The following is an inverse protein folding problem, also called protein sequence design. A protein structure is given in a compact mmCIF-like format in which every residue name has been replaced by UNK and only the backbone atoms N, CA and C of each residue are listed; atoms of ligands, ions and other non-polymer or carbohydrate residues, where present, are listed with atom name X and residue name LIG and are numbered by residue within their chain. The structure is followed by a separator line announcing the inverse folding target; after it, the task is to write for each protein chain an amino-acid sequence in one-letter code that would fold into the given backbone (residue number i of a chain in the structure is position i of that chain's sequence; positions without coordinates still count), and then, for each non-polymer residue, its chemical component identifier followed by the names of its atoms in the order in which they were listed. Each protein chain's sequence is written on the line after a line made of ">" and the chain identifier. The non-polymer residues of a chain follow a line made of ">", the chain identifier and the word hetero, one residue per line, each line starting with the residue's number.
data_IF_187887852631
#
_entry.id   IF_187887852631
#
_cell.length_a   1.000
_cell.length_b   1.000
_cell.length_c   1.000
_cell.angle_alpha   90.00
_cell.angle_beta   90.00
_cell.angle_gamma   90.00
#
_symmetry.space_group_name_H-M   'P 1'
#
loop_
_entity.id
_entity.type
_entity.pdbx_description
1 polymer ?
#
# COMPACT_ATOMS: atom_id res chain seq x y z
N UNK A 1 46.16 55.86 -59.70
CA UNK A 1 46.37 54.45 -58.28
C UNK A 1 45.35 54.96 -57.38
N UNK A 2 44.45 54.79 -57.55
CA UNK A 2 43.11 55.15 -56.22
C UNK A 2 42.16 53.91 -56.32
N UNK A 3 42.05 52.78 -56.97
CA UNK A 3 40.65 52.22 -57.64
C UNK A 3 40.93 51.11 -56.39
N UNK A 4 42.46 50.26 -55.92
CA UNK A 4 42.57 49.44 -54.87
C UNK A 4 41.93 49.32 -53.70
N UNK A 5 41.82 50.22 -53.09
CA UNK A 5 41.48 50.48 -51.63
C UNK A 5 40.12 50.47 -51.37
N UNK A 6 39.37 50.05 -52.08
CA UNK A 6 38.24 49.97 -52.00
C UNK A 6 37.18 48.88 -51.98
N UNK A 7 38.41 47.82 -52.07
CA UNK A 7 37.74 46.23 -52.56
C UNK A 7 37.96 45.50 -51.08
N UNK A 8 38.77 45.85 -49.95
CA UNK A 8 39.01 45.20 -49.21
C UNK A 8 38.44 45.57 -47.87
N UNK A 9 37.50 46.80 -47.82
CA UNK A 9 36.27 47.00 -46.69
C UNK A 9 35.41 45.84 -47.22
N UNK A 10 34.68 46.17 -48.02
CA UNK A 10 33.25 45.38 -48.45
C UNK A 10 33.50 44.28 -47.67
N UNK A 11 34.73 43.22 -47.68
CA UNK A 11 34.60 41.62 -47.46
C UNK A 11 34.36 41.27 -45.86
N UNK A 12 34.72 42.43 -45.01
CA UNK A 12 34.88 42.81 -43.80
C UNK A 12 34.30 42.16 -42.81
N UNK A 13 32.95 43.25 -43.28
CA UNK A 13 31.56 43.86 -42.86
C UNK A 13 30.55 42.78 -43.19
N UNK A 14 30.95 41.87 -44.52
CA UNK A 14 29.58 41.17 -44.83
C UNK A 14 30.20 39.34 -43.96
N UNK A 15 31.39 39.07 -43.50
CA UNK A 15 31.82 38.24 -42.51
C UNK A 15 31.26 38.15 -40.80
N UNK A 16 30.70 39.64 -40.81
CA UNK A 16 30.47 40.35 -39.13
C UNK A 16 29.03 40.05 -39.20
N UNK A 17 28.42 40.24 -40.07
CA UNK A 17 26.97 40.38 -40.69
C UNK A 17 26.06 38.56 -40.16
N UNK A 18 26.78 37.66 -40.64
CA UNK A 18 26.18 36.41 -40.66
C UNK A 18 26.41 35.54 -38.96
N UNK A 19 27.10 36.79 -37.82
CA UNK A 19 26.87 35.85 -36.44
C UNK A 19 25.36 36.91 -35.94
N UNK A 20 24.27 36.33 -36.62
CA UNK A 20 23.11 36.84 -35.78
C UNK A 20 22.03 35.86 -36.60
N UNK A 21 21.53 34.62 -36.33
CA UNK A 21 20.67 34.15 -35.07
C UNK A 21 21.40 32.56 -35.28
N UNK A 22 21.76 31.97 -34.65
CA UNK A 22 21.38 31.45 -33.74
C UNK A 22 20.86 31.46 -32.13
N UNK A 23 19.39 31.41 -32.56
CA UNK A 23 19.18 31.58 -31.22
C UNK A 23 18.93 30.13 -30.82
N UNK A 24 19.83 29.85 -29.55
CA UNK A 24 19.98 28.51 -28.78
C UNK A 24 18.90 28.89 -28.08
N UNK A 25 17.55 28.37 -28.93
CA UNK A 25 16.66 27.94 -27.79
C UNK A 25 16.99 26.94 -26.76
N UNK A 26 17.87 26.87 -25.65
CA UNK A 26 17.91 26.62 -24.69
C UNK A 26 16.73 26.07 -23.74
N UNK A 27 16.01 25.12 -24.27
CA UNK A 27 14.86 24.42 -23.82
C UNK A 27 15.60 23.40 -22.65
N UNK A 28 15.06 24.26 -21.70
CA UNK A 28 14.90 24.12 -19.84
C UNK A 28 14.07 22.95 -19.87
N UNK A 29 15.13 21.57 -20.26
CA UNK A 29 14.39 20.85 -19.77
C UNK A 29 14.52 20.34 -18.69
N UNK A 30 13.31 21.22 -18.04
CA UNK A 30 13.13 21.05 -16.32
C UNK A 30 12.64 19.57 -16.62
N UNK A 31 13.31 18.50 -15.38
CA UNK A 31 12.65 17.17 -15.55
C UNK A 31 11.52 17.63 -14.71
N UNK A 32 10.09 17.53 -15.04
CA UNK A 32 9.20 17.56 -14.73
C UNK A 32 9.06 16.29 -13.22
N UNK A 33 8.86 16.91 -11.90
CA UNK A 33 8.73 16.00 -11.38
C UNK A 33 7.86 15.11 -11.52
N UNK A 34 7.90 14.21 -11.25
CA UNK A 34 6.68 12.97 -11.17
C UNK A 34 5.58 13.40 -9.94
N UNK A 35 4.48 12.86 -10.90
CA UNK A 35 2.97 13.01 -9.80
C UNK A 35 3.17 12.09 -8.77
N UNK A 36 3.11 13.03 -7.34
CA UNK A 36 2.90 11.89 -6.43
C UNK A 36 2.01 10.30 -6.87
N UNK A 37 1.04 10.70 -7.15
CA UNK A 37 0.07 8.84 -7.92
C UNK A 37 0.66 8.34 -8.80
N UNK A 38 1.94 9.24 -9.68
CA UNK A 38 2.91 7.98 -10.87
C UNK A 38 4.30 7.62 -9.46
N UNK A 39 4.48 8.14 -8.18
CA UNK A 39 5.03 7.55 -7.44
C UNK A 39 4.81 6.54 -6.84
N UNK A 40 3.60 6.33 -6.47
CA UNK A 40 2.44 5.44 -5.60
C UNK A 40 2.58 4.44 -7.13
N UNK A 41 1.91 4.81 -8.23
CA UNK A 41 1.99 3.74 -9.53
C UNK A 41 3.25 2.67 -9.48
N UNK A 42 4.28 3.43 -9.58
CA UNK A 42 5.34 2.87 -10.08
C UNK A 42 6.06 2.07 -9.08
N UNK A 43 5.98 2.91 -8.11
CA UNK A 43 7.21 2.43 -6.66
C UNK A 43 6.19 1.29 -5.39
N UNK A 44 4.95 0.99 -5.88
CA UNK A 44 3.80 0.46 -4.99
C UNK A 44 3.16 -0.76 -5.48
N UNK A 45 2.28 0.14 -6.61
CA UNK A 45 1.09 -1.08 -7.20
C UNK A 45 1.86 -2.18 -7.99
N UNK A 46 3.19 -1.41 -9.04
CA UNK A 46 3.08 -2.22 -9.91
C UNK A 46 3.88 -3.74 -9.44
N UNK A 47 4.97 -3.02 -8.20
CA UNK A 47 5.74 -4.06 -7.85
C UNK A 47 5.02 -4.78 -6.72
N UNK A 48 4.31 -4.54 -6.18
CA UNK A 48 3.20 -5.35 -5.04
C UNK A 48 2.02 -5.36 -5.13
N UNK A 49 1.39 -5.50 -6.01
CA UNK A 49 -0.57 -5.36 -6.40
C UNK A 49 -0.76 -5.76 -7.67
N UNK A 50 0.11 -5.28 -8.78
CA UNK A 50 -0.69 -5.34 -10.36
C UNK A 50 -0.83 -7.30 -10.35
N UNK A 51 0.18 -8.17 -9.92
CA UNK A 51 0.56 -9.44 -10.14
C UNK A 51 -1.00 -10.08 -9.85
N UNK A 52 -2.08 -9.47 -8.99
CA UNK A 52 -3.36 -9.96 -8.54
C UNK A 52 -4.15 -9.18 -9.02
N UNK A 53 -3.88 -7.72 -9.34
CA UNK A 53 -5.11 -6.46 -9.81
C UNK A 53 -4.62 -6.51 -10.76
N UNK A 54 -4.53 -7.33 -11.95
CA UNK A 54 -4.73 -6.72 -13.77
C UNK A 54 -5.69 -7.71 -14.22
N UNK A 55 -5.96 -7.08 -15.43
CA UNK A 55 -6.69 -7.50 -16.03
C UNK A 55 -6.82 -9.30 -16.63
N UNK A 56 -7.81 -9.78 -16.37
CA UNK A 56 -7.86 -11.33 -16.80
C UNK A 56 -7.12 -12.19 -15.65
N UNK A 57 -7.12 -11.43 -14.44
CA UNK A 57 -6.72 -12.60 -13.41
C UNK A 57 -8.16 -12.47 -12.34
N UNK A 58 -8.11 -13.75 -11.76
CA UNK A 58 -8.94 -13.99 -10.52
C UNK A 58 -9.38 -12.90 -9.64
N UNK A 59 -8.51 -12.45 -9.02
CA UNK A 59 -8.48 -11.27 -8.24
C UNK A 59 -9.27 -10.26 -8.27
N UNK A 60 -8.77 -9.90 -9.62
CA UNK A 60 -9.21 -8.56 -9.73
C UNK A 60 -10.85 -8.92 -10.64
N UNK A 61 -11.21 -9.63 -10.93
CA UNK A 61 -12.37 -10.09 -11.62
C UNK A 61 -13.27 -9.98 -10.07
N UNK A 62 -13.08 -10.83 -8.74
CA UNK A 62 -13.70 -11.09 -7.95
C UNK A 62 -13.90 -9.63 -6.60
N UNK A 63 -12.27 -9.48 -6.78
CA UNK A 63 -13.05 -7.61 -6.29
C UNK A 63 -13.06 -6.21 -7.32
N UNK A 64 -13.31 -6.92 -8.12
CA UNK A 64 -13.69 -5.72 -9.58
C UNK A 64 -12.75 -4.36 -9.16
N UNK A 65 -11.12 -4.62 -9.11
CA UNK A 65 -10.01 -3.51 -9.49
C UNK A 65 -9.02 -3.91 -10.08
N UNK A 66 -8.94 -3.37 -11.35
CA UNK A 66 -7.62 -3.36 -11.97
C UNK A 66 -6.88 -2.05 -11.45
N UNK A 67 -5.54 -2.18 -10.95
CA UNK A 67 -4.53 -1.46 -10.76
C UNK A 67 -3.44 -1.02 -11.65
N UNK A 68 -3.42 -1.97 -13.07
CA UNK A 68 -2.21 -0.96 -14.10
C UNK A 68 -2.56 0.62 -13.96
N UNK A 69 -1.63 0.78 -14.41
CA UNK A 69 -1.54 2.80 -14.58
C UNK A 69 -2.94 3.11 -15.49
N UNK A 70 -3.25 2.44 -16.47
CA UNK A 70 -4.14 2.85 -17.36
C UNK A 70 -5.91 3.46 -16.48
N UNK A 71 -5.99 2.17 -15.48
CA UNK A 71 -6.85 1.79 -14.69
C UNK A 71 -7.09 2.33 -13.23
N UNK A 72 -6.10 2.24 -12.96
CA UNK A 72 -5.81 2.40 -11.70
C UNK A 72 -6.35 3.78 -10.84
N UNK A 73 -6.13 4.88 -11.10
CA UNK A 73 -6.63 6.22 -10.42
C UNK A 73 -8.10 5.94 -10.24
N UNK A 74 -8.78 5.86 -12.07
CA UNK A 74 -10.41 5.85 -11.97
C UNK A 74 -10.92 5.22 -11.11
N UNK A 75 -9.89 3.76 -10.86
CA UNK A 75 -10.86 2.58 -9.74
C UNK A 75 -10.77 2.91 -8.53
N UNK A 76 -9.78 3.48 -8.53
CA UNK A 76 -9.50 3.27 -6.74
C UNK A 76 -10.19 4.91 -5.96
N UNK A 77 -10.38 6.24 -6.97
CA UNK A 77 -10.68 6.96 -5.76
C UNK A 77 -11.81 8.02 -6.29
N UNK A 78 -12.38 8.22 -5.47
CA UNK A 78 -14.15 8.33 -5.15
C UNK A 78 -15.01 7.32 -5.69
N UNK A 79 -14.36 5.67 -5.74
CA UNK A 79 -15.25 4.55 -6.07
C UNK A 79 -15.76 3.94 -5.32
N UNK A 80 -17.12 3.20 -4.73
CA UNK A 80 -17.46 2.21 -4.10
C UNK A 80 -17.04 1.11 -4.13
N UNK A 81 -16.47 0.29 -2.85
CA UNK A 81 -15.58 -1.02 -3.14
C UNK A 81 -16.87 -2.47 -3.07
N UNK A 82 -16.08 -3.53 -4.06
CA UNK A 82 -17.25 -3.96 -4.24
C UNK A 82 -17.70 -4.80 -3.78
N UNK A 83 -16.88 -4.74 -2.49
CA UNK A 83 -17.03 -5.53 -1.25
C UNK A 83 -18.50 -5.13 -0.98
N UNK A 84 -19.63 -6.13 0.22
CA UNK A 84 -20.67 -5.82 0.24
C UNK A 84 -21.26 -5.13 1.67
N UNK A 85 -19.94 -5.83 2.62
CA UNK A 85 -19.85 -4.82 3.68
C UNK A 85 -19.35 -3.81 3.66
N UNK A 86 -18.30 -3.23 3.06
CA UNK A 86 -17.52 -2.25 3.09
C UNK A 86 -18.40 -1.34 2.44
N UNK A 87 -19.37 -1.60 1.09
CA UNK A 87 -20.06 -0.21 0.47
C UNK A 87 -21.22 -0.37 1.31
N UNK A 88 -21.70 -1.81 2.40
CA UNK A 88 -22.88 -1.12 3.36
C UNK A 88 -22.65 -0.53 4.91
N UNK A 89 -20.82 -0.30 4.81
CA UNK A 89 -20.36 1.00 5.67
C UNK A 89 -20.41 1.86 5.41
N UNK A 90 -20.99 1.98 4.13
CA UNK A 90 -20.55 3.76 3.32
C UNK A 90 -19.72 4.07 2.86
N UNK A 91 -18.17 2.86 2.95
CA UNK A 91 -16.80 3.65 2.76
C UNK A 91 -16.63 3.59 0.97
N UNK A 92 -15.45 4.47 0.38
CA UNK A 92 -14.81 4.60 -0.35
C UNK A 92 -13.90 3.70 -0.63
N UNK A 93 -13.29 3.66 -1.75
CA UNK A 93 -11.78 2.82 -1.89
C UNK A 93 -10.73 3.76 -1.72
N UNK A 94 -11.10 4.80 -2.25
CA UNK A 94 -10.15 6.29 -1.77
C UNK A 94 -11.16 7.51 -1.87
N UNK A 95 -11.29 8.45 -0.86
CA UNK A 95 -11.84 9.69 -0.99
C UNK A 95 -11.01 11.08 -1.17
N UNK A 96 -11.58 11.89 -1.35
CA UNK A 96 -10.62 13.13 -1.53
C UNK A 96 -10.86 14.20 -0.36
N UNK A 97 -11.49 13.74 0.24
CA UNK A 97 -11.95 14.78 1.76
C UNK A 97 -11.12 14.72 2.66
N UNK A 98 -9.64 14.59 2.17
CA UNK A 98 -8.42 14.34 2.78
C UNK A 98 -8.84 14.14 4.36
N UNK A 99 -8.32 14.38 5.08
CA UNK A 99 -8.43 13.50 6.72
C UNK A 99 -9.73 12.72 6.61
N UNK A 100 -11.10 13.04 6.59
CA UNK A 100 -11.94 12.10 6.60
C UNK A 100 -12.34 11.16 5.63
N UNK A 101 -11.05 11.16 4.67
CA UNK A 101 -11.19 9.91 3.44
C UNK A 101 -9.79 9.54 3.92
N UNK A 102 -8.95 9.21 4.95
CA UNK A 102 -8.56 8.39 5.11
C UNK A 102 -9.18 7.41 6.30
N UNK A 103 -10.07 7.78 7.27
CA UNK A 103 -10.78 7.15 8.42
C UNK A 103 -12.39 6.90 7.34
N UNK A 104 -12.15 6.97 6.24
CA UNK A 104 -14.06 6.16 5.64
C UNK A 104 -13.10 5.55 4.16
N UNK A 105 -11.65 5.21 4.13
CA UNK A 105 -10.97 4.17 2.76
C UNK A 105 -10.55 3.02 2.74
N UNK A 106 -11.59 2.17 2.08
CA UNK A 106 -11.44 1.08 2.33
C UNK A 106 -10.14 0.13 1.94
N UNK A 107 -9.31 1.47 0.79
CA UNK A 107 -7.75 0.76 0.57
C UNK A 107 -7.09 0.94 1.53
N UNK A 108 -7.12 1.68 2.87
CA UNK A 108 -6.68 2.02 3.85
C UNK A 108 -6.37 0.83 5.01
N UNK A 109 -7.63 0.63 5.01
CA UNK A 109 -8.15 -0.54 5.42
C UNK A 109 -7.60 -1.84 5.21
N UNK A 110 -7.15 -2.19 4.22
CA UNK A 110 -6.77 -3.36 3.22
C UNK A 110 -5.06 -3.74 3.42
N UNK A 111 -4.33 -1.95 3.61
CA UNK A 111 -3.25 -2.56 3.41
C UNK A 111 -2.32 -1.92 4.55
N UNK A 112 -3.06 -1.32 5.76
CA UNK A 112 -2.38 -0.98 7.01
C UNK A 112 -2.45 -2.07 8.12
N UNK A 113 -1.49 -2.85 7.69
CA UNK A 113 -1.18 -4.34 8.32
C UNK A 113 -0.35 -3.59 10.33
N UNK A 114 -0.37 -2.80 10.41
CA UNK A 114 0.02 -2.32 11.77
C UNK A 114 -1.36 -2.44 12.70
N UNK A 115 -2.82 -2.19 11.88
CA UNK A 115 -3.85 -1.88 12.51
C UNK A 115 -4.61 -3.38 12.04
N UNK A 116 -3.82 -4.49 11.69
CA UNK A 116 -4.61 -5.44 11.57
C UNK A 116 -5.49 -6.10 12.92
N UNK A 117 -5.37 -5.93 13.95
CA UNK A 117 -6.29 -6.42 15.17
C UNK A 117 -7.57 -5.57 14.62
N UNK A 118 -7.38 -4.31 15.24
CA UNK A 118 -8.76 -3.28 14.08
C UNK A 118 -9.41 -3.95 12.81
N UNK A 119 -8.65 -4.19 12.11
CA UNK A 119 -9.48 -4.75 10.88
C UNK A 119 -10.53 -6.07 11.36
N UNK A 120 -9.59 -7.33 11.53
CA UNK A 120 -10.43 -8.41 11.98
C UNK A 120 -11.10 -8.26 12.95
N UNK A 121 -11.27 -7.97 13.85
CA UNK A 121 -12.21 -7.81 15.12
C UNK A 121 -13.34 -6.75 14.82
N UNK A 122 -13.13 -5.65 13.64
CA UNK A 122 -14.24 -4.89 13.67
C UNK A 122 -14.89 -5.20 11.92
N UNK A 123 -14.23 -5.51 10.95
CA UNK A 123 -14.42 -5.76 9.94
C UNK A 123 -14.69 -7.14 9.44
N UNK A 124 -15.03 -8.04 9.98
CA UNK A 124 -14.83 -9.43 10.02
C UNK A 124 -15.09 -10.35 7.98
N UNK A 125 -15.81 -8.83 7.77
CA UNK A 125 -16.17 -9.54 6.36
C UNK A 125 -15.33 -8.86 4.96
N UNK A 126 -14.42 -7.87 5.83
CA UNK A 126 -13.66 -7.24 4.67
C UNK A 126 -12.64 -8.20 3.42
N UNK A 127 -12.71 -9.54 4.11
CA UNK A 127 -11.46 -10.57 3.59
C UNK A 127 -9.94 -10.15 4.28
N UNK A 128 -9.15 -10.67 3.48
CA UNK A 128 -7.99 -10.81 4.23
C UNK A 128 -6.72 -9.58 4.16
N UNK A 129 -6.35 -8.96 4.60
CA UNK A 129 -5.41 -8.15 4.33
C UNK A 129 -4.50 -7.90 3.13
N UNK A 130 -3.87 -6.71 2.38
CA UNK A 130 -3.46 -6.80 1.50
C UNK A 130 -1.98 -5.93 1.69
N UNK A 131 -0.63 -6.63 0.86
CA UNK A 131 -0.89 -7.93 -0.59
C UNK A 131 -1.07 -9.09 0.30
N UNK A 132 -1.72 -10.04 -0.36
CA UNK A 132 -2.09 -11.04 0.27
C UNK A 132 -0.89 -12.60 -0.20
N UNK A 133 -0.33 -13.08 0.42
CA UNK A 133 0.13 -13.91 0.26
C UNK A 133 2.03 -13.58 -0.01
N UNK A 134 1.92 -12.34 -0.04
CA UNK A 134 3.44 -11.14 -0.26
C UNK A 134 3.49 -10.55 1.29
N UNK A 135 4.75 -10.25 1.76
CA UNK A 135 4.95 -9.01 2.48
C UNK A 135 4.12 -8.13 2.32
N UNK A 136 3.39 -7.52 3.87
CA UNK A 136 2.90 -6.31 3.84
C UNK A 136 4.09 -5.30 3.56
N UNK A 137 3.23 -4.25 2.52
CA UNK A 137 3.95 -3.10 2.27
C UNK A 137 5.15 -2.58 3.39
N UNK A 138 5.93 -1.48 3.13
CA UNK A 138 7.02 -1.05 4.00
C UNK A 138 5.94 0.35 4.76
N UNK A 139 6.50 0.58 6.12
CA UNK A 139 6.29 1.34 6.75
C UNK A 139 6.46 2.80 5.68
N UNK A 140 7.60 2.98 5.02
CA UNK A 140 7.59 4.24 4.28
C UNK A 140 6.41 4.24 3.12
N UNK A 141 6.45 3.27 2.46
CA UNK A 141 5.28 2.76 1.59
C UNK A 141 3.82 3.05 1.78
N UNK A 142 3.45 2.66 3.12
CA UNK A 142 2.28 3.63 3.64
C UNK A 142 2.16 4.44 3.86
N UNK A 143 3.23 4.85 4.84
CA UNK A 143 3.64 6.76 5.30
C UNK A 143 2.95 7.18 3.85
N UNK A 144 3.63 6.99 3.02
CA UNK A 144 3.40 7.83 1.56
C UNK A 144 1.88 7.52 1.05
N UNK A 145 1.73 6.32 1.46
CA UNK A 145 0.22 6.25 1.20
C UNK A 145 -0.71 7.41 1.36
N UNK A 146 -0.86 7.30 3.09
CA UNK A 146 -1.23 7.99 3.94
C UNK A 146 -1.51 9.84 3.53
N UNK A 147 -0.19 9.90 3.56
CA UNK A 147 0.08 11.45 3.21
C UNK A 147 -0.70 12.14 1.76
N UNK A 148 -0.58 10.86 0.83
CA UNK A 148 -1.55 11.72 -0.44
C UNK A 148 -2.70 11.23 -0.30
N UNK A 149 -3.75 10.14 0.76
CA UNK A 149 -5.03 10.20 1.19
C UNK A 149 -5.36 11.39 1.99
N UNK A 150 -4.63 11.90 2.87
CA UNK A 150 -4.54 12.73 3.61
C UNK A 150 -5.02 14.26 2.94
N UNK A 151 -4.14 14.68 1.80
CA UNK A 151 -3.92 15.36 1.07
C UNK A 151 -5.23 15.73 -0.47
N UNK A 152 -5.80 14.49 -0.36
CA UNK A 152 -7.41 14.27 -1.17
C UNK A 152 -6.84 13.71 -2.14
N UNK A 153 -5.85 12.45 -2.15
CA UNK A 153 -5.81 12.00 -3.54
C UNK A 153 -5.62 12.64 -4.94
N UNK A 154 -4.66 13.11 -4.87
CA UNK A 154 -4.56 14.45 -6.28
C UNK A 154 -4.06 13.04 -7.41
N UNK A 155 -4.65 13.10 -8.34
CA UNK A 155 -4.18 12.50 -9.95
C UNK A 155 -2.27 13.26 -10.13
N UNK A 156 -2.72 14.20 -9.90
CA UNK A 156 -1.77 14.82 -10.85
C UNK A 156 -1.05 15.81 -9.97
N UNK A 157 0.12 16.07 -9.90
CA UNK A 157 1.02 17.52 -9.20
C UNK A 157 1.81 16.78 -7.96
N UNK A 158 2.12 16.94 -7.29
CA UNK A 158 3.11 16.80 -5.97
C UNK A 158 2.27 17.50 -4.97
N UNK A 159 2.27 16.20 -3.69
CA UNK A 159 1.75 16.36 -2.25
C UNK A 159 3.43 16.37 -1.35
N UNK A 160 3.32 18.13 -0.97
CA UNK A 160 4.42 18.06 -0.34
C UNK A 160 4.98 17.03 0.73
N UNK A 161 4.11 16.73 1.58
CA UNK A 161 4.14 15.71 2.75
C UNK A 161 4.41 14.49 1.81
N UNK A 162 4.00 14.00 0.99
CA UNK A 162 4.85 12.70 0.40
C UNK A 162 5.41 12.93 -0.06
N UNK A 163 6.76 13.06 0.57
CA UNK A 163 8.32 13.16 -0.12
C UNK A 163 8.44 11.19 0.05
N UNK A 164 9.55 11.17 -1.97
CA UNK A 164 10.07 10.21 -1.55
C UNK A 164 11.03 9.78 -0.72
N UNK A 165 11.55 10.58 0.22
CA UNK A 165 12.11 10.06 0.80
C UNK A 165 11.44 9.03 1.76
N UNK A 166 10.47 9.10 2.46
CA UNK A 166 9.20 8.30 2.91
C UNK A 166 9.85 6.71 2.81
N UNK A 167 9.49 6.56 1.09
CA UNK A 167 10.34 5.44 0.80
C UNK A 167 11.67 4.87 1.11
N UNK A 168 12.65 5.50 1.38
CA UNK A 168 13.62 4.80 2.23
C UNK A 168 13.56 3.87 3.18
N UNK A 169 12.66 4.30 4.42
CA UNK A 169 12.36 3.22 5.05
C UNK A 169 11.41 1.75 4.92
N UNK A 170 12.20 0.95 4.70
CA UNK A 170 11.76 -0.19 3.62
C UNK A 170 11.46 -1.31 5.22
N UNK A 171 11.63 -0.74 6.23
CA UNK A 171 11.08 -1.56 7.58
C UNK A 171 9.85 -2.30 7.06
N UNK A 172 8.93 -3.47 8.09
CA UNK A 172 7.78 -3.97 8.05
C UNK A 172 7.14 -4.19 8.86
N UNK A 173 5.68 -4.04 9.01
CA UNK A 173 5.14 -4.74 10.13
C UNK A 173 5.51 -6.16 10.13
N UNK A 174 5.84 -6.54 11.44
CA UNK A 174 6.06 -7.60 12.60
C UNK A 174 4.96 -8.19 13.07
N UNK A 175 3.54 -9.21 12.85
CA UNK A 175 3.22 -9.37 13.88
C UNK A 175 4.03 -9.46 15.59
N UNK A 176 3.22 -9.33 16.78
CA UNK A 176 4.05 -9.69 17.79
C UNK A 176 4.12 -10.64 18.09
N UNK A 177 5.40 -10.90 18.95
CA UNK A 177 5.86 -12.82 19.07
C UNK A 177 4.61 -13.28 19.78
N UNK A 178 3.90 -14.66 19.55
CA UNK A 178 2.69 -15.09 20.64
C UNK A 178 3.79 -15.06 21.72
N UNK A 179 3.44 -14.81 22.90
CA UNK A 179 3.77 -14.80 24.24
C UNK A 179 2.91 -16.28 25.02
N UNK A 180 3.17 -17.36 25.68
CA UNK A 180 2.63 -18.07 26.08
C UNK A 180 2.53 -17.73 27.51
N UNK A 181 1.05 -18.52 27.97
CA UNK A 181 1.22 -17.59 29.36
C UNK A 181 2.36 -18.62 30.42
N UNK A 182 2.49 -17.93 31.34
CA UNK A 182 3.55 -18.84 32.59
C UNK A 182 2.62 -20.04 33.12
N UNK A 183 3.66 -21.26 33.71
CA UNK A 183 3.03 -22.49 33.60
C UNK A 183 2.30 -22.03 35.27
N UNK A 184 0.91 -22.53 35.80
CA UNK A 184 0.39 -22.26 36.78
C UNK A 184 1.11 -22.44 38.02
N UNK A 185 1.15 -22.17 39.33
CA UNK A 185 1.87 -22.56 40.37
C UNK A 185 1.06 -23.62 41.19
N UNK A 186 0.02 -23.78 40.43
CA UNK A 186 -1.14 -24.87 41.26
C UNK A 186 -2.48 -25.29 39.65
N UNK A 187 -1.60 -26.36 39.16
CA UNK A 187 -2.99 -26.58 37.98
C UNK A 187 -2.39 -27.35 36.89
N UNK A 188 -2.70 -27.37 35.66
CA UNK A 188 -2.06 -27.70 34.48
C UNK A 188 -2.50 -26.77 33.37
N UNK A 189 -1.15 -26.43 32.66
CA UNK A 189 -1.07 -25.90 31.10
C UNK A 189 -1.23 -26.64 30.33
N UNK A 190 -2.02 -26.79 29.17
CA UNK A 190 -2.29 -27.13 27.57
C UNK A 190 -1.91 -26.59 26.85
N UNK A 191 -1.19 -26.95 25.66
CA UNK A 191 -0.99 -26.42 25.04
C UNK A 191 -1.01 -27.24 23.40
N UNK A 192 -2.37 -26.40 23.00
CA UNK A 192 -3.23 -27.06 21.42
C UNK A 192 -1.83 -26.84 20.47
N UNK A 193 -1.68 -27.75 19.83
CA UNK A 193 -0.23 -27.48 18.60
C UNK A 193 -0.94 -27.15 17.55
N UNK A 194 -0.27 -27.22 16.36
CA UNK A 194 -0.82 -26.16 15.41
C UNK A 194 -1.71 -27.33 14.35
N UNK A 195 -2.72 -26.58 13.85
CA UNK A 195 -4.01 -27.62 13.07
C UNK A 195 -4.39 -26.91 11.75
N UNK A 196 -4.30 -27.90 10.77
CA UNK A 196 -4.57 -27.47 9.58
C UNK A 196 -5.90 -27.14 9.66
N UNK A 197 -6.85 -25.96 8.98
CA UNK A 197 -7.87 -25.49 8.26
C UNK A 197 -7.75 -25.62 6.93
N UNK A 198 -8.29 -26.32 5.97
CA UNK A 198 -8.49 -26.13 4.46
C UNK A 198 -9.61 -24.49 4.32
N UNK A 199 -9.08 -24.08 3.51
CA UNK A 199 -10.14 -22.69 2.57
C UNK A 199 -11.62 -23.32 2.77
N UNK A 200 -12.64 -22.03 3.29
CA UNK A 200 -13.69 -22.27 3.07
C UNK A 200 -14.58 -23.99 3.75
N UNK A 201 -13.33 -24.18 4.76
CA UNK A 201 -14.08 -25.25 5.75
C UNK A 201 -14.33 -25.13 7.20
N UNK A 202 -14.91 -25.52 7.95
CA UNK A 202 -15.23 -24.96 9.38
C UNK A 202 -15.37 -26.64 10.09
N UNK A 203 -14.13 -26.48 10.57
CA UNK A 203 -13.52 -27.67 11.50
C UNK A 203 -14.24 -27.65 13.17
N UNK A 204 -14.72 -28.54 13.44
CA UNK A 204 -14.65 -28.99 15.03
C UNK A 204 -13.72 -29.94 15.33
N UNK A 205 -12.57 -30.26 16.14
CA UNK A 205 -11.86 -31.22 16.70
C UNK A 205 -11.98 -31.40 18.26
N UNK A 206 -12.07 -32.53 18.16
CA UNK A 206 -11.66 -32.90 19.62
C UNK A 206 -9.98 -33.24 20.34
N UNK A 207 -9.77 -32.37 21.05
CA UNK A 207 -7.95 -32.50 21.37
C UNK A 207 -7.97 -33.41 22.84
N UNK A 208 -7.50 -34.52 22.91
CA UNK A 208 -7.30 -35.04 24.40
C UNK A 208 -6.13 -35.32 24.55
N UNK A 209 -5.65 -34.76 26.08
CA UNK A 209 -4.25 -34.88 26.38
C UNK A 209 -4.44 -36.10 27.75
N UNK A 210 -4.50 -36.79 27.54
CA UNK A 210 -4.22 -37.71 29.03
C UNK A 210 -3.23 -36.95 30.13
N UNK A 211 -3.91 -37.13 31.19
CA UNK A 211 -3.19 -36.73 32.79
C UNK A 211 -3.09 -37.73 33.40
N UNK A 212 -2.35 -38.13 34.23
CA UNK A 212 -1.89 -39.62 35.31
C UNK A 212 -2.36 -38.40 36.73
N UNK A 213 -3.55 -38.49 36.81
CA UNK A 213 -4.42 -37.78 37.61
C UNK A 213 -5.21 -39.18 38.86
N UNK A 214 -4.46 -39.72 39.69
CA UNK A 214 -4.89 -40.59 41.01
C UNK A 214 -6.52 -39.78 41.24
N UNK A 215 -7.18 -39.39 41.07
CA UNK A 215 -8.63 -39.04 41.93
C UNK A 215 -9.49 -37.36 40.76
N UNK A 216 -10.39 -37.07 40.95
CA UNK A 216 -10.96 -36.10 40.86
C UNK A 216 -10.53 -35.10 40.60
N UNK A 217 -10.23 -34.01 39.65
CA UNK A 217 -10.20 -32.63 39.57
C UNK A 217 -11.24 -31.93 39.22
N UNK A 218 -10.82 -30.74 40.21
CA UNK A 218 -12.17 -29.94 40.16
C UNK A 218 -10.96 -28.05 39.62
N UNK A 219 -12.04 -27.66 38.76
CA UNK A 219 -11.11 -26.49 37.76
C UNK A 219 -11.64 -25.07 38.55
N UNK A 220 -10.90 -24.65 39.15
CA UNK A 220 -11.67 -23.12 40.08
C UNK A 220 -11.63 -21.94 38.66
N UNK A 221 -10.33 -22.07 38.01
CA UNK A 221 -10.34 -20.77 36.87
C UNK A 221 -9.15 -21.59 35.85
N UNK A 222 -9.88 -21.11 34.60
CA UNK A 222 -9.16 -20.99 33.25
C UNK A 222 -8.51 -19.80 32.71
N UNK A 223 -7.61 -20.22 31.77
CA UNK A 223 -7.10 -18.88 31.13
C UNK A 223 -6.42 -19.40 29.53
N UNK A 224 -6.67 -18.78 28.39
CA UNK A 224 -7.15 -19.07 27.60
C UNK A 224 -6.34 -17.84 26.56
N UNK A 225 -5.22 -18.06 25.96
CA UNK A 225 -4.31 -17.08 25.33
C UNK A 225 -4.54 -17.91 23.99
N UNK A 226 -4.54 -17.30 22.82
CA UNK A 226 -4.16 -16.98 21.21
C UNK A 226 -3.77 -16.78 20.52
N UNK A 227 -3.33 -16.50 19.45
CA UNK A 227 -3.09 -15.71 18.28
C UNK A 227 -4.18 -14.70 18.01
N UNK A 228 -3.79 -13.24 17.74
CA UNK A 228 -4.82 -12.16 17.43
C UNK A 228 -5.29 -12.91 16.04
N UNK A 229 -6.57 -13.42 15.64
CA UNK A 229 -7.03 -13.57 14.86
C UNK A 229 -7.40 -15.29 14.68
N UNK A 230 -7.05 -15.88 15.34
CA UNK A 230 -7.61 -17.84 15.44
C UNK A 230 -8.90 -17.56 15.75
#
# INVERSE_FOLDING_TARGET
>A
MIIKFAQLFGEFVKRIFVIAIFSAGISFLTAQDRSTWEVIQKEIWNPSCIQCHQVGTTFAQLSNLVLTEDEAYEQLVDVVPYNASARGDGLLRVGKTGIASLETSYLWEKINAPDQEHYYSDHPYYGSLMPMGEPYLTNGQLDFIKEWILAGAPEEGTVDKASETLLEDTTRYEPPKFVVLDPPDQGMQLHLGPFEVPPNFEREFYYFQPFDTTGDLYLERAEIIMRPGS
#
